data_IF_129927787675
#
_entry.id   IF_129927787675
#
_cell.length_a   1.000
_cell.length_b   1.000
_cell.length_c   1.000
_cell.angle_alpha   90.00
_cell.angle_beta   90.00
_cell.angle_gamma   90.00
#
_symmetry.space_group_name_H-M   'P 1'
#
loop_
_entity.id
_entity.type
_entity.pdbx_description
1 polymer ?
#
# COMPACT_ATOMS: atom_id res chain seq x y z
N UNK A 1 -12.77 -23.22 -9.14
CA UNK A 1 -13.03 -22.69 -10.68
C UNK A 1 -12.68 -21.50 -10.89
N UNK A 2 -12.01 -20.41 -11.85
CA UNK A 2 -11.41 -19.49 -11.68
C UNK A 2 -12.38 -17.94 -12.25
N UNK A 3 -12.20 -17.27 -10.96
CA UNK A 3 -12.19 -15.61 -11.25
C UNK A 3 -11.38 -14.83 -11.66
N UNK A 4 -10.83 -14.91 -12.53
CA UNK A 4 -10.42 -13.89 -13.23
C UNK A 4 -11.08 -13.59 -14.36
N UNK A 5 -12.28 -13.39 -14.23
CA UNK A 5 -12.95 -13.18 -15.93
C UNK A 5 -12.56 -10.84 -16.00
N UNK A 6 -11.44 -11.46 -16.96
CA UNK A 6 -11.26 -9.93 -17.50
C UNK A 6 -12.53 -9.26 -17.95
N UNK A 7 -13.48 -8.44 -17.84
CA UNK A 7 -14.72 -7.82 -18.59
C UNK A 7 -13.80 -7.00 -19.67
N UNK A 8 -13.99 -7.11 -20.77
CA UNK A 8 -13.73 -6.79 -22.07
C UNK A 8 -14.82 -5.12 -22.13
N UNK A 9 -14.01 -4.49 -22.10
CA UNK A 9 -13.80 -2.64 -22.06
C UNK A 9 -15.27 -2.53 -23.34
N UNK A 10 -15.93 -1.70 -23.60
CA UNK A 10 -17.08 -0.82 -24.73
C UNK A 10 -17.00 0.43 -24.05
N UNK A 11 -16.40 1.32 -25.43
CA UNK A 11 -15.81 2.83 -25.54
C UNK A 11 -14.55 3.44 -25.48
N UNK A 12 -13.91 2.14 -25.91
CA UNK A 12 -12.97 2.41 -26.82
C UNK A 12 -11.82 3.51 -26.48
N UNK A 13 -10.83 3.03 -25.94
CA UNK A 13 -9.16 3.33 -25.78
C UNK A 13 -8.47 3.13 -24.98
N UNK A 14 -8.67 1.99 -24.37
CA UNK A 14 -7.07 1.16 -24.08
C UNK A 14 -7.02 -0.13 -25.17
N UNK A 15 -6.16 -0.41 -25.46
CA UNK A 15 -5.98 -1.60 -26.60
C UNK A 15 -5.21 -2.94 -25.71
N UNK A 16 -6.45 -3.72 -25.50
CA UNK A 16 -6.60 -5.27 -24.92
C UNK A 16 -4.79 -5.56 -25.31
N UNK A 17 -4.14 -5.41 -26.12
CA UNK A 17 -2.55 -5.68 -26.46
C UNK A 17 -1.92 -5.06 -25.45
N UNK A 18 -2.04 -3.93 -25.37
CA UNK A 18 -1.23 -3.12 -24.40
C UNK A 18 -1.60 -3.19 -22.46
N UNK A 19 -2.55 -4.22 -22.64
CA UNK A 19 -3.06 -5.11 -20.67
C UNK A 19 -2.55 -6.21 -20.99
N UNK A 20 -2.03 -7.32 -21.86
CA UNK A 20 -1.64 -8.28 -21.84
C UNK A 20 -0.17 -8.24 -21.98
N UNK A 21 0.17 -7.25 -22.60
CA UNK A 21 2.33 -6.96 -22.34
C UNK A 21 2.26 -6.89 -20.86
N UNK A 22 1.14 -5.94 -20.69
CA UNK A 22 1.68 -4.87 -19.14
C UNK A 22 1.34 -6.35 -17.91
N UNK A 23 0.74 -7.39 -18.11
CA UNK A 23 0.80 -8.32 -17.63
C UNK A 23 1.99 -9.44 -17.52
N UNK A 24 3.07 -9.20 -18.35
CA UNK A 24 4.37 -9.85 -18.56
C UNK A 24 5.62 -8.85 -18.13
N UNK A 25 5.14 -8.00 -17.53
CA UNK A 25 5.96 -6.40 -17.43
C UNK A 25 6.33 -6.36 -15.85
N UNK A 26 7.38 -5.87 -15.52
CA UNK A 26 7.99 -5.86 -14.28
C UNK A 26 7.45 -4.75 -12.94
N UNK A 27 7.29 -5.13 -11.79
CA UNK A 27 6.66 -4.74 -10.77
C UNK A 27 6.39 -3.10 -10.77
N UNK A 28 7.12 -2.71 -11.40
CA UNK A 28 7.24 -0.79 -12.00
C UNK A 28 5.82 -0.63 -12.64
N UNK A 29 5.30 -1.07 -13.39
CA UNK A 29 4.17 -1.65 -14.40
C UNK A 29 3.21 -1.41 -14.01
N UNK A 30 2.98 -2.31 -13.07
CA UNK A 30 1.78 -2.21 -12.10
C UNK A 30 1.22 -1.25 -10.60
N UNK A 31 2.29 -0.53 -10.36
CA UNK A 31 2.18 0.24 -9.54
C UNK A 31 1.73 1.65 -10.71
N UNK A 32 3.49 1.89 -11.55
CA UNK A 32 3.24 2.95 -12.53
C UNK A 32 1.31 3.11 -12.75
N UNK A 33 0.74 2.12 -12.93
CA UNK A 33 -0.72 2.48 -13.94
C UNK A 33 -1.96 2.82 -13.03
N UNK A 34 -1.66 2.88 -11.46
CA UNK A 34 -2.56 2.89 -10.68
C UNK A 34 -2.39 4.49 -9.74
N UNK A 35 -1.28 5.22 -10.87
CA UNK A 35 -0.65 6.40 -10.28
C UNK A 35 -0.92 7.40 -11.64
N UNK A 36 -0.64 6.76 -13.01
CA UNK A 36 0.26 7.26 -13.96
C UNK A 36 -0.52 8.71 -14.68
N UNK A 37 -1.77 8.40 -14.46
CA UNK A 37 -1.94 10.02 -14.77
C UNK A 37 -2.41 11.01 -13.83
N UNK A 38 -2.58 10.50 -12.74
CA UNK A 38 -2.40 11.34 -11.19
C UNK A 38 -1.17 11.82 -11.17
N UNK A 39 0.17 11.01 -11.76
CA UNK A 39 1.06 11.50 -11.43
C UNK A 39 1.55 12.40 -12.81
N UNK A 40 1.25 12.44 -13.42
CA UNK A 40 1.34 13.38 -14.78
C UNK A 40 0.84 14.60 -14.06
N UNK A 41 -0.21 14.75 -13.40
CA UNK A 41 -0.49 15.91 -13.05
C UNK A 41 0.37 16.49 -11.83
N UNK A 42 0.31 15.93 -11.20
CA UNK A 42 1.51 16.29 -9.84
C UNK A 42 2.65 16.57 -10.39
N UNK A 43 3.52 15.85 -11.41
CA UNK A 43 5.05 16.58 -11.90
C UNK A 43 4.79 17.71 -12.77
N UNK A 44 3.37 17.77 -13.56
CA UNK A 44 3.30 19.21 -14.25
C UNK A 44 3.10 20.35 -13.04
N UNK A 45 2.26 20.37 -12.22
CA UNK A 45 1.81 21.42 -11.57
C UNK A 45 3.28 21.60 -10.25
N UNK A 46 4.07 20.26 -9.80
CA UNK A 46 4.84 20.82 -9.17
C UNK A 46 6.31 21.64 -10.23
N UNK A 47 6.42 21.04 -11.57
CA UNK A 47 7.14 22.26 -11.89
C UNK A 47 6.52 23.47 -12.12
N UNK A 48 6.04 23.76 -12.20
CA UNK A 48 4.85 25.17 -12.43
C UNK A 48 5.18 25.45 -10.75
N UNK A 49 4.81 24.79 -9.88
CA UNK A 49 5.34 25.87 -8.48
C UNK A 49 6.94 25.82 -8.69
N UNK A 50 7.84 24.80 -8.46
CA UNK A 50 9.32 25.46 -8.71
C UNK A 50 9.57 26.75 -9.66
N UNK A 51 9.13 26.56 -10.50
CA UNK A 51 9.68 28.01 -11.29
C UNK A 51 9.26 29.09 -11.19
N UNK A 52 7.83 29.19 -10.20
CA UNK A 52 7.19 29.97 -9.36
C UNK A 52 8.17 30.73 -8.15
N UNK A 53 8.68 29.60 -7.36
CA UNK A 53 9.31 29.63 -5.67
C UNK A 53 10.95 30.09 -6.52
N UNK A 54 11.46 29.33 -7.60
CA UNK A 54 12.63 29.37 -7.63
C UNK A 54 13.28 30.09 -9.14
N UNK A 55 11.90 30.60 -9.88
CA UNK A 55 12.73 31.29 -10.81
C UNK A 55 13.65 30.71 -11.65
N UNK A 56 14.54 31.16 -12.30
CA UNK A 56 15.33 30.83 -13.51
C UNK A 56 16.87 29.74 -12.62
N UNK A 57 16.74 29.86 -11.21
CA UNK A 57 17.75 28.82 -10.30
C UNK A 57 16.39 27.00 -10.00
N UNK A 58 15.15 27.52 -10.49
CA UNK A 58 14.10 26.53 -10.75
C UNK A 58 14.09 25.12 -11.75
N UNK A 59 15.15 24.13 -11.32
CA UNK A 59 15.95 23.11 -12.02
C UNK A 59 14.26 22.43 -12.15
N UNK A 60 13.91 22.27 -13.51
CA UNK A 60 12.49 21.36 -13.87
C UNK A 60 13.58 20.01 -13.83
N UNK A 61 12.05 19.48 -12.89
CA UNK A 61 11.89 17.86 -12.16
C UNK A 61 11.70 16.80 -13.25
N UNK A 62 12.43 15.94 -13.77
CA UNK A 62 12.08 14.96 -14.93
C UNK A 62 11.38 13.76 -14.31
N UNK A 63 10.52 13.18 -15.01
CA UNK A 63 9.84 12.11 -14.65
C UNK A 63 10.57 10.74 -13.86
N UNK A 64 12.21 10.43 -14.50
CA UNK A 64 12.57 10.01 -13.77
C UNK A 64 13.40 9.98 -12.03
N UNK A 65 13.79 11.45 -11.87
CA UNK A 65 13.99 12.50 -10.48
C UNK A 65 12.79 12.06 -9.90
N UNK A 66 11.81 12.32 -10.46
CA UNK A 66 10.39 12.49 -9.34
C UNK A 66 9.75 10.94 -9.02
N UNK A 67 9.98 9.91 -9.75
CA UNK A 67 9.93 8.53 -9.69
C UNK A 67 11.30 8.05 -8.30
N UNK A 68 12.17 8.50 -8.98
CA UNK A 68 13.27 8.36 -8.09
C UNK A 68 12.58 8.83 -6.31
N UNK A 69 12.46 10.13 -6.35
CA UNK A 69 11.64 10.77 -5.30
C UNK A 69 10.71 9.94 -4.46
N UNK A 70 9.70 9.69 -5.39
CA UNK A 70 8.27 8.27 -4.96
C UNK A 70 9.29 7.14 -4.18
N UNK A 71 10.04 6.57 -4.95
CA UNK A 71 10.64 5.15 -4.63
C UNK A 71 11.53 5.22 -3.26
N UNK A 72 11.88 6.60 -2.86
CA UNK A 72 12.91 6.94 -1.92
C UNK A 72 11.82 6.92 -0.77
N UNK A 73 10.33 7.30 -0.77
CA UNK A 73 9.51 7.51 -0.05
C UNK A 73 8.76 6.34 0.44
N UNK A 74 8.65 5.33 -0.28
CA UNK A 74 8.35 4.02 -0.74
C UNK A 74 9.39 3.54 0.59
N UNK A 75 10.31 3.37 0.24
CA UNK A 75 12.02 2.77 1.38
C UNK A 75 12.16 3.18 2.19
N UNK A 76 11.22 4.79 2.84
CA UNK A 76 11.59 5.29 4.01
C UNK A 76 10.69 4.61 4.77
N UNK A 77 9.38 4.21 3.97
CA UNK A 77 8.34 3.24 4.79
C UNK A 77 8.87 1.93 5.37
N UNK A 78 8.92 1.19 4.22
CA UNK A 78 9.85 -0.60 3.99
C UNK A 78 10.98 -0.57 5.21
N UNK A 79 11.80 0.93 5.55
CA UNK A 79 12.55 0.47 6.34
C UNK A 79 12.21 1.11 8.20
N UNK A 80 11.03 1.32 8.35
CA UNK A 80 10.30 2.02 9.37
C UNK A 80 11.11 3.22 9.73
N UNK A 81 11.98 4.07 8.68
CA UNK A 81 12.39 5.59 8.78
C UNK A 81 11.81 6.76 8.35
N UNK A 82 10.08 6.49 8.64
CA UNK A 82 9.10 7.71 8.09
C UNK A 82 9.21 8.86 9.31
N UNK A 83 9.66 8.21 10.40
CA UNK A 83 9.61 9.39 12.00
C UNK A 83 11.50 9.98 12.10
N UNK A 84 12.16 9.81 10.68
CA UNK A 84 13.59 9.87 11.13
C UNK A 84 13.46 11.33 10.24
N UNK A 85 14.70 12.04 10.88
CA UNK A 85 14.67 13.68 10.24
C UNK A 85 15.67 13.41 8.77
N UNK A 86 14.89 14.05 7.74
CA UNK A 86 15.69 13.94 6.69
C UNK A 86 17.01 14.03 6.70
N UNK A 87 17.52 14.66 7.43
CA UNK A 87 19.27 14.51 7.42
C UNK A 87 19.83 13.60 7.94
N UNK A 88 19.31 13.00 8.33
CA UNK A 88 19.63 11.49 9.25
C UNK A 88 19.97 10.69 8.00
N UNK A 89 18.55 10.45 7.21
CA UNK A 89 18.61 9.82 5.97
C UNK A 89 19.77 9.56 5.34
N UNK A 90 20.57 10.55 4.82
CA UNK A 90 21.44 11.10 4.04
C UNK A 90 22.65 10.96 4.94
N UNK A 91 22.92 10.87 6.55
CA UNK A 91 23.90 11.17 6.56
C UNK A 91 25.01 9.70 6.57
N UNK A 92 26.37 10.23 6.61
CA UNK A 92 27.52 9.64 5.85
C UNK A 92 27.84 8.15 6.60
N UNK A 93 27.51 8.01 7.63
CA UNK A 93 27.76 7.07 8.70
C UNK A 93 26.50 6.47 9.23
N UNK A 94 25.87 6.46 9.90
CA UNK A 94 24.41 5.90 10.45
C UNK A 94 23.22 6.42 8.72
N UNK A 95 23.40 6.99 8.28
CA UNK A 95 22.55 6.88 6.94
C UNK A 95 22.50 5.68 6.33
N UNK A 96 21.49 6.09 5.12
CA UNK A 96 20.90 4.69 4.32
C UNK A 96 21.53 5.27 3.31
N UNK A 97 22.81 4.15 2.07
CA UNK A 97 23.41 4.34 1.49
C UNK A 97 22.64 4.87 -0.30
N UNK A 98 21.16 4.38 -0.15
CA UNK A 98 20.31 4.21 -1.14
C UNK A 98 20.09 5.61 -1.47
N UNK A 99 19.91 6.32 -0.32
CA UNK A 99 19.40 7.74 -0.32
C UNK A 99 20.44 8.69 -1.07
N UNK A 100 21.87 8.87 -0.12
CA UNK A 100 22.60 9.33 -1.55
C UNK A 100 22.94 9.08 -2.81
N UNK A 101 22.63 7.91 -2.90
CA UNK A 101 23.47 7.20 -4.26
C UNK A 101 21.89 7.54 -5.22
N UNK A 102 20.83 7.78 -4.95
CA UNK A 102 19.60 8.30 -5.82
C UNK A 102 19.63 9.47 -5.93
N UNK A 103 19.62 10.49 -5.00
CA UNK A 103 19.76 12.06 -5.47
C UNK A 103 20.11 12.65 -3.90
N UNK A 104 20.54 13.81 -4.14
CA UNK A 104 21.19 14.11 -3.22
C UNK A 104 20.22 14.73 -2.14
N UNK A 105 20.50 15.71 -0.86
CA UNK A 105 19.32 15.52 0.12
C UNK A 105 18.29 16.87 0.05
N UNK A 106 19.38 18.07 -0.31
CA UNK A 106 18.62 19.30 -1.00
C UNK A 106 17.43 19.18 -2.09
N UNK A 107 17.70 18.18 -3.28
CA UNK A 107 17.24 17.87 -4.07
C UNK A 107 15.76 17.44 -3.95
N UNK A 108 15.97 16.06 -2.64
CA UNK A 108 14.43 15.66 -1.62
C UNK A 108 14.08 16.49 -1.09
N UNK A 109 14.63 17.22 -0.18
CA UNK A 109 13.78 18.65 -0.02
C UNK A 109 13.14 19.88 -0.77
N UNK A 110 13.81 20.02 -1.71
CA UNK A 110 13.38 20.76 -2.78
C UNK A 110 12.26 20.27 -3.12
N UNK A 111 11.54 19.14 -3.85
CA UNK A 111 10.47 18.25 -4.13
C UNK A 111 9.72 18.11 -3.31
N UNK A 112 9.89 18.01 -2.01
CA UNK A 112 9.25 18.37 -1.22
C UNK A 112 8.65 19.27 -0.94
N UNK A 113 9.04 20.60 -1.29
CA UNK A 113 8.67 21.63 -0.91
C UNK A 113 8.31 22.15 -1.76
N UNK A 114 8.20 21.81 -3.21
CA UNK A 114 7.53 21.94 -4.47
C UNK A 114 6.52 21.66 -4.74
N UNK A 115 6.43 19.94 -3.94
CA UNK A 115 5.08 19.23 -4.79
C UNK A 115 3.56 19.70 -4.48
N UNK A 116 2.85 20.02 -6.00
CA UNK A 116 1.73 20.58 -6.34
C UNK A 116 1.10 19.93 -6.60
N UNK A 117 -0.64 19.45 -6.54
CA UNK A 117 -1.43 18.73 -6.96
C UNK A 117 -2.59 19.69 -7.97
N UNK A 118 -2.21 20.86 -7.89
CA UNK A 118 -3.29 21.55 -8.94
C UNK A 118 -2.72 22.77 -9.10
N UNK A 119 -3.31 23.87 -10.15
CA UNK A 119 -3.24 25.25 -10.85
C UNK A 119 -3.11 26.19 -9.49
N UNK A 120 -2.02 26.61 -8.39
CA UNK A 120 -2.28 27.37 -7.31
C UNK A 120 -2.95 28.69 -7.60
N UNK A 121 -2.95 29.45 -8.52
CA UNK A 121 -3.58 30.38 -9.06
C UNK A 121 -5.44 30.60 -9.10
N UNK A 122 -5.47 29.20 -9.69
CA UNK A 122 -6.87 29.24 -10.15
C UNK A 122 -7.56 28.74 -8.77
N UNK A 123 -6.77 28.22 -7.89
CA UNK A 123 -7.18 27.60 -6.61
C UNK A 123 -8.36 28.43 -5.36
N UNK A 124 -8.20 29.95 -5.55
CA UNK A 124 -9.07 30.19 -4.93
C UNK A 124 -10.33 30.37 -5.37
N UNK A 125 -10.77 30.57 -6.61
CA UNK A 125 -12.20 30.20 -7.02
C UNK A 125 -12.82 28.51 -6.50
N UNK A 126 -11.89 27.74 -6.96
CA UNK A 126 -12.35 26.44 -6.97
C UNK A 126 -12.58 25.88 -5.09
N UNK A 127 -11.71 26.42 -4.29
CA UNK A 127 -11.60 26.39 -2.93
C UNK A 127 -13.11 27.53 -2.50
N UNK A 128 -14.06 27.92 -2.77
CA UNK A 128 -15.51 28.53 -2.27
C UNK A 128 -15.85 27.54 -2.16
N UNK A 129 -16.04 26.31 -3.40
CA UNK A 129 -17.54 25.66 -3.11
C UNK A 129 -16.55 23.82 -3.29
N UNK A 130 -15.10 23.90 -2.89
CA UNK A 130 -14.55 22.47 -2.68
C UNK A 130 -13.43 23.03 -1.66
N UNK A 131 -13.85 22.62 -0.44
CA UNK A 131 -12.46 22.74 0.46
C UNK A 131 -11.55 21.31 0.36
N UNK A 132 -11.29 20.82 -0.47
CA UNK A 132 -10.47 19.57 -0.73
C UNK A 132 -9.94 19.76 -2.43
N UNK A 133 -10.31 21.34 -3.11
CA UNK A 133 -9.77 21.44 -4.35
C UNK A 133 -8.27 21.50 -4.66
N UNK A 134 -7.55 21.42 -3.66
CA UNK A 134 -5.95 21.24 -3.75
C UNK A 134 -5.53 20.19 -4.11
N UNK A 135 -5.98 18.82 -3.94
CA UNK A 135 -5.80 17.56 -4.56
C UNK A 135 -7.00 16.84 -5.41
N UNK A 136 -8.04 17.71 -5.69
CA UNK A 136 -9.50 17.24 -6.31
C UNK A 136 -9.07 16.15 -7.08
N UNK A 137 -8.24 16.87 -8.12
CA UNK A 137 -8.98 16.64 -9.74
C UNK A 137 -7.76 14.45 -9.63
N UNK A 138 -6.11 14.81 -8.61
CA UNK A 138 -5.44 13.61 -8.91
C UNK A 138 -6.43 12.65 -7.81
N UNK A 139 -7.45 13.33 -6.93
CA UNK A 139 -7.49 12.22 -5.47
C UNK A 139 -8.81 11.47 -6.71
N UNK A 140 -9.19 11.86 -7.59
CA UNK A 140 -10.90 11.42 -8.16
C UNK A 140 -10.02 10.09 -9.20
N UNK A 141 -9.06 11.06 -9.78
CA UNK A 141 -8.68 10.39 -10.45
C UNK A 141 -8.40 8.73 -10.46
N UNK A 142 -7.25 9.10 -8.92
CA UNK A 142 -6.65 7.90 -9.02
C UNK A 142 -7.81 6.97 -8.07
N UNK A 143 -8.94 7.70 -7.54
CA UNK A 143 -9.87 6.36 -6.59
C UNK A 143 -10.27 5.96 -8.19
N UNK A 144 -10.90 6.10 -9.33
CA UNK A 144 -11.58 5.94 -10.24
C UNK A 144 -10.67 4.49 -10.99
N UNK A 145 -9.27 4.77 -10.80
CA UNK A 145 -8.48 3.33 -11.28
C UNK A 145 -9.22 2.61 -10.31
N UNK A 146 -9.06 2.20 -9.05
CA UNK A 146 -9.18 1.03 -8.63
C UNK A 146 -10.04 -0.02 -8.71
N UNK A 147 -11.08 0.76 -8.85
CA UNK A 147 -12.06 -0.82 -9.64
C UNK A 147 -12.14 -1.43 -11.06
N UNK A 148 -11.18 -0.66 -11.82
CA UNK A 148 -10.93 -0.91 -13.05
C UNK A 148 -9.99 -1.96 -13.13
N UNK A 149 -8.79 -1.93 -11.83
CA UNK A 149 -7.65 -3.20 -11.45
C UNK A 149 -8.00 -4.41 -11.35
N UNK A 150 -8.99 -4.26 -10.26
CA UNK A 150 -9.73 -5.28 -9.68
C UNK A 150 -11.14 -5.81 -9.37
N UNK A 151 -11.77 -6.50 -10.20
CA UNK A 151 -12.93 -6.83 -9.45
C UNK A 151 -12.63 -7.17 -7.93
N UNK A 152 -13.96 -6.85 -7.11
CA UNK A 152 -14.35 -7.50 -5.99
C UNK A 152 -14.38 -8.80 -5.62
N UNK A 153 -14.62 -9.23 -4.27
CA UNK A 153 -14.65 -10.92 -4.39
C UNK A 153 -15.86 -10.45 -3.63
N UNK A 154 -16.93 -11.75 -3.22
CA UNK A 154 -18.04 -11.82 -3.38
C UNK A 154 -18.48 -10.90 -1.72
N UNK A 155 -17.44 -10.83 -0.99
CA UNK A 155 -17.87 -9.94 0.16
C UNK A 155 -16.98 -8.51 0.31
N UNK A 156 -17.47 -7.26 0.28
CA UNK A 156 -16.78 -6.01 0.79
C UNK A 156 -17.16 -5.23 2.05
N UNK A 157 -16.91 -4.25 2.63
CA UNK A 157 -17.15 -3.34 4.21
C UNK A 157 -16.74 -2.55 3.38
N UNK A 158 -17.97 -1.80 3.99
CA UNK A 158 -17.58 -0.30 4.21
C UNK A 158 -17.43 0.18 5.58
N UNK A 159 -15.94 1.08 5.42
CA UNK A 159 -15.80 1.55 7.33
C UNK A 159 -14.94 3.00 7.12
N UNK A 160 -14.56 3.59 8.24
CA UNK A 160 -13.91 4.54 8.09
C UNK A 160 -12.86 4.22 8.48
N UNK A 161 -11.61 5.30 8.07
CA UNK A 161 -10.32 5.50 8.29
C UNK A 161 -9.67 6.93 8.86
N UNK A 162 -8.91 7.29 9.48
CA UNK A 162 -8.31 7.76 10.33
C UNK A 162 -6.81 8.50 9.16
N UNK A 163 -6.82 9.70 8.62
CA UNK A 163 -5.40 9.62 8.04
C UNK A 163 -4.66 10.43 9.19
N UNK A 164 -3.97 10.20 9.61
CA UNK A 164 -3.12 11.15 10.57
C UNK A 164 -2.81 12.49 10.16
N UNK A 165 -3.03 13.28 10.89
CA UNK A 165 -3.23 14.85 10.41
C UNK A 165 -2.62 16.23 11.51
N UNK A 166 -1.50 16.50 11.24
CA UNK A 166 -1.15 17.74 11.99
C UNK A 166 -1.35 19.28 11.49
N UNK A 167 -2.83 19.53 10.46
CA UNK A 167 -3.27 20.39 9.87
C UNK A 167 -4.07 21.09 10.54
N UNK A 168 -3.90 22.18 10.52
CA UNK A 168 -5.26 23.14 10.92
C UNK A 168 -6.44 23.09 10.29
N UNK A 169 -7.11 22.44 9.13
CA UNK A 169 -7.67 22.67 8.18
C UNK A 169 -9.59 22.30 8.73
N UNK A 170 -10.39 22.82 8.87
CA UNK A 170 -11.95 22.79 9.00
C UNK A 170 -12.28 21.57 8.64
N UNK A 171 -11.61 20.24 7.76
CA UNK A 171 -12.35 19.16 7.92
C UNK A 171 -11.64 18.12 8.27
N UNK A 172 -10.46 18.20 9.39
CA UNK A 172 -9.55 17.59 10.23
C UNK A 172 -10.79 17.05 11.55
N UNK A 173 -10.79 15.71 11.50
CA UNK A 173 -11.56 15.30 12.08
C UNK A 173 -11.04 14.78 13.45
N UNK A 174 -11.61 14.44 15.09
CA UNK A 174 -11.06 14.30 15.93
C UNK A 174 -11.94 12.45 16.06
N UNK A 175 -11.24 11.50 16.03
CA UNK A 175 -11.99 10.30 16.71
C UNK A 175 -11.14 9.74 17.98
N UNK A 176 -11.79 9.49 19.52
CA UNK A 176 -11.05 9.24 20.42
C UNK A 176 -10.46 7.85 20.22
N UNK A 177 -11.29 7.04 19.46
CA UNK A 177 -11.28 5.20 19.35
C UNK A 177 -10.13 5.29 18.72
N UNK A 178 -9.62 5.78 17.36
CA UNK A 178 -8.08 5.92 16.29
C UNK A 178 -6.89 5.55 17.41
N UNK A 179 -6.23 4.66 17.14
CA UNK A 179 -4.91 5.46 17.57
C UNK A 179 -4.12 6.59 17.40
N UNK A 180 -4.30 6.87 16.26
CA UNK A 180 -4.62 8.60 16.33
C UNK A 180 -5.57 8.69 16.24
N UNK A 181 -5.40 10.43 17.03
CA UNK A 181 -6.61 10.72 17.50
C UNK A 181 -7.20 11.64 16.59
N UNK A 182 -6.84 12.41 15.57
CA UNK A 182 -6.84 13.60 15.05
C UNK A 182 -6.20 13.36 13.14
N UNK A 183 -7.00 13.47 12.58
CA UNK A 183 -6.91 13.07 11.18
C UNK A 183 -7.68 13.54 10.09
N UNK A 184 -7.56 13.09 9.11
CA UNK A 184 -8.90 13.76 8.05
C UNK A 184 -9.24 12.01 8.04
N UNK A 185 -10.67 11.59 8.24
CA UNK A 185 -11.31 11.03 7.63
C UNK A 185 -12.05 10.76 6.15
N UNK A 186 -12.03 9.21 5.82
CA UNK A 186 -12.33 8.62 5.19
C UNK A 186 -12.33 7.88 5.31
N UNK A 187 -14.01 7.83 4.26
CA UNK A 187 -14.76 6.68 3.91
C UNK A 187 -14.25 5.77 3.06
N UNK A 188 -14.06 4.14 3.32
CA UNK A 188 -13.37 3.44 2.60
C UNK A 188 -14.41 2.11 2.41
N UNK A 189 -14.03 1.27 1.19
CA UNK A 189 -14.94 0.41 0.71
C UNK A 189 -13.58 -0.72 0.34
N UNK A 190 -13.48 -1.94 1.14
CA UNK A 190 -12.58 -3.08 1.02
C UNK A 190 -13.20 -4.27 0.46
N UNK A 191 -12.49 -5.07 -0.45
CA UNK A 191 -12.35 -6.57 -0.46
C UNK A 191 -12.25 -6.67 1.04
N UNK A 192 -13.07 -7.84 1.64
CA UNK A 192 -13.14 -8.63 2.85
C UNK A 192 -12.26 -9.69 3.04
N UNK A 193 -11.41 -10.02 2.24
CA UNK A 193 -10.72 -10.91 2.12
C UNK A 193 -9.29 -10.54 2.27
N UNK A 194 -9.29 -10.10 0.99
CA UNK A 194 -7.66 -9.23 0.87
C UNK A 194 -7.46 -7.82 1.45
N UNK A 195 -8.22 -7.12 1.87
CA UNK A 195 -8.56 -5.76 2.00
C UNK A 195 -8.02 -4.89 1.00
N UNK A 196 -8.04 -5.14 -0.59
CA UNK A 196 -8.13 -4.03 -1.36
C UNK A 196 -8.72 -3.65 -1.18
N UNK A 197 -8.33 -2.05 -1.43
CA UNK A 197 -8.98 -0.77 -1.01
C UNK A 197 -9.58 -0.42 -2.76
N UNK A 198 -11.33 -0.89 -2.62
CA UNK A 198 -11.93 -0.68 -3.67
C UNK A 198 -12.82 0.29 -4.58
N UNK A 199 -13.10 1.39 -3.36
CA UNK A 199 -13.14 2.74 -3.61
C UNK A 199 -13.12 3.81 -2.14
N UNK A 200 -12.99 4.91 -1.73
CA UNK A 200 -12.69 5.73 -1.13
C UNK A 200 -13.48 7.37 -1.20
N UNK A 201 -13.68 8.00 -0.22
CA UNK A 201 -14.47 8.99 -0.34
C UNK A 201 -14.11 9.68 0.72
N UNK A 202 -13.26 11.16 1.00
CA UNK A 202 -12.58 11.82 1.57
C UNK A 202 -14.09 12.77 2.47
N UNK A 203 -14.12 12.62 3.76
CA UNK A 203 -15.08 13.80 4.56
C UNK A 203 -14.80 15.12 4.79
N UNK A 204 -15.27 15.94 4.26
CA UNK A 204 -14.80 17.08 4.11
C UNK A 204 -15.43 18.35 5.57
N UNK A 205 -16.22 17.47 6.02
CA UNK A 205 -16.96 17.95 7.18
C UNK A 205 -18.56 18.37 6.14
N UNK A 206 -19.38 19.33 7.01
CA UNK A 206 -21.17 19.22 6.86
C UNK A 206 -20.64 20.22 5.80
N UNK A 207 -21.98 19.63 4.50
CA UNK A 207 -22.49 20.56 3.62
C UNK A 207 -22.83 21.75 3.41
N UNK A 208 -22.60 22.80 2.90
CA UNK A 208 -23.36 24.43 3.21
C UNK A 208 -24.44 24.71 3.42
N UNK A 209 -25.46 23.72 3.10
CA UNK A 209 -26.77 23.70 2.45
C UNK A 209 -27.52 23.56 4.37
N UNK A 210 -26.79 23.67 5.26
CA UNK A 210 -27.21 23.19 6.70
C UNK A 210 -28.01 22.36 7.02
N UNK A 211 -28.93 21.67 5.70
CA UNK A 211 -29.87 20.55 5.83
C UNK A 211 -28.88 19.27 6.83
N UNK A 212 -29.37 18.69 7.92
CA UNK A 212 -28.45 17.52 8.09
C UNK A 212 -29.17 16.36 7.29
N UNK A 213 -27.83 15.65 6.23
CA UNK A 213 -28.21 14.77 5.38
C UNK A 213 -28.50 13.88 6.14
N UNK A 214 -30.30 13.53 5.99
CA UNK A 214 -30.59 12.53 6.99
C UNK A 214 -30.43 11.37 5.93
N UNK A 215 -29.54 9.99 6.87
CA UNK A 215 -28.64 9.31 5.77
C UNK A 215 -27.67 9.30 4.95
N UNK A 216 -26.91 10.06 5.67
CA UNK A 216 -25.47 10.42 5.56
C UNK A 216 -24.86 8.62 5.04
N UNK A 217 -25.04 8.05 6.01
CA UNK A 217 -24.10 6.61 6.24
C UNK A 217 -24.72 5.90 4.90
N UNK A 218 -26.38 5.60 4.62
CA UNK A 218 -27.24 5.34 3.45
C UNK A 218 -26.35 6.09 2.11
N UNK A 219 -26.06 7.01 1.98
CA UNK A 219 -25.47 7.92 0.85
C UNK A 219 -24.04 7.66 0.81
N UNK A 220 -23.27 7.39 1.71
CA UNK A 220 -22.08 6.89 1.75
C UNK A 220 -21.41 5.74 1.23
N UNK A 221 -22.99 4.89 1.56
CA UNK A 221 -22.42 3.27 1.16
C UNK A 221 -22.99 3.02 -0.24
N UNK A 222 -24.15 3.64 -0.91
CA UNK A 222 -25.00 3.88 -2.05
C UNK A 222 -23.51 4.66 -3.12
N UNK A 223 -22.87 5.61 -2.60
CA UNK A 223 -21.83 6.26 -3.31
C UNK A 223 -20.83 5.37 -3.31
N UNK A 224 -20.16 4.74 -2.58
CA UNK A 224 -18.83 3.48 -2.17
C UNK A 224 -19.14 2.60 -3.12
N UNK A 225 -20.60 2.06 -2.94
CA UNK A 225 -20.92 0.64 -3.56
C UNK A 225 -21.00 0.55 -5.57
N UNK A 226 -21.63 1.87 -5.82
CA UNK A 226 -21.88 2.09 -7.53
C UNK A 226 -20.64 1.38 -7.96
N UNK A 227 -21.29 0.79 -9.26
CA UNK A 227 -20.82 -0.29 -10.07
C UNK A 227 -21.13 -1.73 -9.37
N UNK A 228 -20.82 -1.70 -8.15
CA UNK A 228 -20.91 -3.72 -7.20
C UNK A 228 -22.12 -4.16 -8.31
N UNK A 229 -22.15 -5.39 -8.82
CA UNK A 229 -23.47 -5.95 -8.60
C UNK A 229 -23.25 -7.63 -8.30
N UNK A 230 -24.36 -8.38 -7.62
CA UNK A 230 -23.83 -9.64 -6.81
C UNK A 230 -23.10 -9.14 -5.59
N UNK A 231 -22.34 -8.47 -5.17
CA UNK A 231 -22.02 -8.45 -3.58
C UNK A 231 -22.41 -8.16 -2.51
N UNK A 232 -21.99 -8.59 -1.53
CA UNK A 232 -22.63 -8.77 -0.24
C UNK A 232 -21.89 -7.25 0.23
N UNK A 233 -22.53 -6.83 0.90
CA UNK A 233 -22.08 -5.20 1.69
C UNK A 233 -22.09 -5.57 2.97
N UNK A 234 -21.04 -5.18 3.38
CA UNK A 234 -21.42 -5.53 5.09
C UNK A 234 -20.61 -3.94 5.90
N UNK A 235 -21.54 -3.34 6.33
CA UNK A 235 -21.17 -2.23 7.01
C UNK A 235 -21.29 -1.91 8.85
N UNK A 236 -21.37 -1.10 9.44
CA UNK A 236 -21.41 -0.88 10.48
C UNK A 236 -22.64 -0.13 10.84
N UNK A 237 -22.94 -0.13 12.51
CA UNK A 237 -24.42 0.43 12.64
C UNK A 237 -24.72 2.02 12.22
N UNK A 238 -23.39 2.74 12.05
CA UNK A 238 -23.58 4.04 11.81
C UNK A 238 -24.16 4.43 10.03
N UNK A 239 -24.09 3.20 9.60
CA UNK A 239 -24.78 3.43 8.27
C UNK A 239 -25.91 2.24 8.40
N UNK A 240 -26.65 1.90 9.27
CA UNK A 240 -27.51 0.92 9.46
C UNK A 240 -28.70 2.19 10.16
N UNK A 241 -29.83 2.37 9.37
CA UNK A 241 -30.87 3.54 10.08
C UNK A 241 -31.89 2.86 11.02
N UNK A 242 -31.89 3.47 11.98
CA UNK A 242 -33.02 3.54 13.29
C UNK A 242 -34.68 3.15 12.93
N UNK A 243 -35.24 3.72 11.96
CA UNK A 243 -36.32 4.01 12.05
C UNK A 243 -36.68 2.75 11.36
N UNK A 244 -36.30 1.59 10.75
CA UNK A 244 -36.76 0.30 10.66
C UNK A 244 -36.23 -1.07 11.51
N UNK A 245 -35.21 -0.72 12.42
CA UNK A 245 -35.03 -1.55 13.44
C UNK A 245 -35.82 -1.12 14.95
N UNK A 246 -36.44 0.01 14.97
CA UNK A 246 -37.64 0.54 16.07
C UNK A 246 -39.22 -0.31 16.16
N UNK A 247 -39.37 -0.64 14.03
CA UNK A 247 -40.32 -1.27 14.04
C UNK A 247 -40.39 -2.47 14.70
N UNK A 248 -39.65 -3.36 15.11
CA UNK A 248 -39.79 -4.57 14.96
C UNK A 248 -39.14 -5.32 16.12
N UNK A 249 -39.04 -4.29 17.41
CA UNK A 249 -38.61 -5.02 18.69
C UNK A 249 -39.30 -4.37 19.73
N UNK A 250 -40.24 -5.52 20.08
CA UNK A 250 -41.04 -5.56 21.48
C UNK A 250 -40.84 -6.95 21.93
N UNK A 251 -39.97 -6.98 23.23
CA UNK A 251 -39.86 -7.97 23.94
C UNK A 251 -38.65 -9.23 23.78
N UNK A 252 -37.81 -9.28 25.37
CA UNK A 252 -37.50 -10.81 25.99
C UNK A 252 -36.22 -10.80 25.64
N UNK A 253 -35.61 -11.91 26.26
CA UNK A 253 -34.32 -12.42 26.85
C UNK A 253 -33.91 -13.67 25.77
N UNK A 254 -34.00 -13.44 24.33
CA UNK A 254 -32.78 -14.89 23.68
C UNK A 254 -32.46 -14.02 22.28
N UNK A 255 -31.42 -14.56 21.93
CA UNK A 255 -31.08 -14.48 20.52
C UNK A 255 -32.31 -14.54 19.53
N UNK A 256 -32.98 -13.38 19.33
CA UNK A 256 -34.06 -13.66 18.70
C UNK A 256 -33.92 -13.00 17.25
N UNK A 257 -34.55 -13.63 16.30
CA UNK A 257 -34.46 -13.52 15.06
C UNK A 257 -36.09 -12.97 14.16
N UNK A 258 -35.40 -11.85 13.60
CA UNK A 258 -36.55 -11.46 12.85
C UNK A 258 -37.09 -11.59 11.31
N UNK A 259 -37.62 -12.66 10.89
CA UNK A 259 -37.25 -12.68 9.28
C UNK A 259 -38.53 -12.04 8.49
N UNK A 260 -37.78 -11.43 7.62
CA UNK A 260 -39.14 -10.30 6.46
C UNK A 260 -38.17 -11.14 4.92
N UNK A 261 -39.14 -11.43 4.02
CA UNK A 261 -39.26 -11.32 2.73
C UNK A 261 -37.73 -11.22 2.61
N UNK A 262 -37.31 -10.26 2.30
CA UNK A 262 -36.20 -9.33 1.80
C UNK A 262 -34.55 -9.78 2.61
N UNK A 263 -35.03 -9.71 3.99
CA UNK A 263 -33.76 -9.80 5.34
C UNK A 263 -34.09 -10.59 6.64
N UNK A 264 -32.83 -10.93 7.54
CA UNK A 264 -33.17 -10.74 9.09
C UNK A 264 -32.48 -10.44 9.62
N UNK A 265 -33.44 -9.72 10.49
CA UNK A 265 -32.66 -8.91 11.75
C UNK A 265 -32.25 -10.12 13.07
N UNK A 266 -31.13 -9.88 13.68
CA UNK A 266 -30.78 -10.65 14.54
C UNK A 266 -30.75 -9.69 15.66
N UNK A 267 -30.50 -9.94 17.33
CA UNK A 267 -31.00 -9.60 18.40
C UNK A 267 -29.46 -10.31 19.33
N UNK A 268 -28.53 -10.51 19.47
CA UNK A 268 -28.18 -11.34 20.12
C UNK A 268 -27.30 -10.80 21.30
N UNK A 269 -27.24 -11.42 21.91
CA UNK A 269 -26.56 -10.79 24.15
C UNK A 269 -25.39 -11.74 24.30
N UNK A 270 -24.20 -11.19 23.60
CA UNK A 270 -23.55 -11.86 23.86
C UNK A 270 -23.31 -12.22 25.30
N UNK A 271 -23.56 -11.15 26.33
CA UNK A 271 -23.18 -10.96 28.10
C UNK A 271 -24.73 -10.01 28.38
N UNK A 272 -24.96 -10.36 29.59
CA UNK A 272 -26.08 -9.48 30.55
C UNK A 272 -26.00 -8.43 29.86
N UNK A 273 -26.44 -7.31 29.80
CA UNK A 273 -26.74 -5.89 29.26
C UNK A 273 -26.29 -5.79 28.28
N UNK A 274 -25.55 -6.68 27.19
CA UNK A 274 -24.82 -5.79 26.04
C UNK A 274 -25.50 -6.93 24.35
N UNK A 275 -26.60 -6.08 24.44
CA UNK A 275 -27.03 -6.60 22.60
C UNK A 275 -26.30 -6.38 21.74
N UNK A 276 -26.25 -6.69 20.78
CA UNK A 276 -25.87 -6.79 19.23
C UNK A 276 -26.84 -7.14 18.32
N UNK A 277 -26.92 -6.07 17.53
CA UNK A 277 -27.99 -6.26 16.26
C UNK A 277 -27.20 -6.03 15.20
N UNK A 278 -27.81 -7.27 14.37
CA UNK A 278 -27.37 -7.28 12.68
C UNK A 278 -28.62 -7.45 11.59
N UNK A 279 -28.33 -6.80 10.80
CA UNK A 279 -29.21 -6.87 9.88
C UNK A 279 -28.36 -7.55 8.36
N UNK A 280 -28.95 -8.69 8.19
CA UNK A 280 -28.56 -9.80 6.88
C UNK A 280 -29.36 -9.64 5.84
N UNK A 281 -29.43 -9.35 4.68
CA UNK A 281 -30.37 -9.72 3.48
C UNK A 281 -29.72 -10.99 2.18
N UNK A 282 -28.82 -10.98 3.62
CA UNK A 282 -27.99 -13.00 2.85
C UNK A 282 -28.58 -14.15 3.23
N UNK A 283 -28.55 -14.11 4.86
CA UNK A 283 -29.21 -15.04 5.58
C UNK A 283 -30.36 -14.97 5.85
N UNK A 284 -31.25 -16.24 6.15
CA UNK A 284 -32.86 -16.45 6.05
C UNK A 284 -33.01 -17.58 6.95
N UNK A 285 -32.17 -17.82 7.98
CA UNK A 285 -32.05 -19.10 8.53
C UNK A 285 -31.76 -18.63 10.08
N UNK A 286 -32.15 -19.43 11.25
CA UNK A 286 -32.07 -19.18 12.30
C UNK A 286 -30.70 -20.28 13.06
N UNK A 287 -29.95 -20.39 11.86
CA UNK A 287 -28.45 -20.82 12.23
C UNK A 287 -27.54 -20.54 13.52
N UNK A 288 -27.50 -21.52 14.53
CA UNK A 288 -26.47 -21.24 15.38
C UNK A 288 -25.53 -22.07 16.05
N UNK A 289 -24.70 -21.89 15.91
CA UNK A 289 -23.04 -22.73 15.59
C UNK A 289 -23.07 -23.58 17.21
N UNK A 290 -23.15 -24.66 17.59
CA UNK A 290 -22.98 -25.39 18.52
C UNK A 290 -21.74 -25.16 19.36
N UNK A 291 -20.83 -24.48 19.12
CA UNK A 291 -19.68 -23.98 19.77
C UNK A 291 -20.37 -23.13 21.03
N UNK A 292 -19.11 -22.61 22.17
CA UNK A 292 -19.01 -22.02 23.18
C UNK A 292 -19.74 -20.57 22.60
N UNK A 293 -20.77 -20.75 23.75
CA UNK A 293 -21.80 -18.86 23.42
C UNK A 293 -22.50 -19.08 22.47
N UNK A 294 -23.14 -19.99 22.04
CA UNK A 294 -24.24 -20.46 20.59
C UNK A 294 -24.17 -18.94 20.24
N UNK A 295 -22.84 -18.88 19.03
CA UNK A 295 -23.04 -17.64 18.37
C UNK A 295 -23.77 -17.45 17.28
N UNK A 296 -25.11 -17.20 16.83
CA UNK A 296 -25.28 -17.32 15.63
C UNK A 296 -24.58 -17.26 13.99
N UNK A 297 -25.23 -17.71 13.08
CA UNK A 297 -24.21 -17.91 11.60
C UNK A 297 -24.48 -16.61 11.55
N UNK A 298 -25.00 -15.80 10.99
CA UNK A 298 -24.85 -14.17 11.12
C UNK A 298 -23.83 -13.53 11.75
N UNK A 299 -23.95 -13.52 12.82
CA UNK A 299 -22.61 -13.04 13.97
C UNK A 299 -21.21 -13.06 13.32
N UNK A 300 -21.09 -14.72 13.29
CA UNK A 300 -20.09 -15.38 12.90
C UNK A 300 -19.47 -14.85 11.02
N UNK A 301 -20.40 -15.04 10.40
CA UNK A 301 -20.12 -14.09 9.24
C UNK A 301 -19.79 -13.00 9.20
N UNK A 302 -20.23 -12.01 10.26
CA UNK A 302 -20.14 -10.57 10.31
C UNK A 302 -18.82 -10.14 10.71
N UNK A 303 -18.50 -10.96 11.45
CA UNK A 303 -16.93 -11.01 12.35
C UNK A 303 -16.00 -11.22 11.36
N UNK A 304 -15.93 -12.66 10.63
CA UNK A 304 -15.21 -12.83 10.11
C UNK A 304 -14.81 -11.86 8.43
N UNK A 305 -16.06 -11.38 8.72
CA UNK A 305 -16.02 -10.41 6.81
C UNK A 305 -15.70 -8.87 7.63
N UNK A 306 -16.08 -8.11 8.49
CA UNK A 306 -15.67 -6.70 8.82
C UNK A 306 -14.38 -6.47 8.94
N UNK A 307 -13.45 -6.91 8.98
CA UNK A 307 -12.31 -6.71 8.77
C UNK A 307 -11.31 -5.91 8.01
N UNK A 308 -11.90 -6.00 6.57
CA UNK A 308 -11.44 -5.71 5.46
C UNK A 308 -10.89 -4.01 5.61
N UNK A 309 -11.35 -3.27 5.66
CA UNK A 309 -11.03 -1.73 5.80
C UNK A 309 -10.04 -1.75 7.44
N UNK A 310 -9.88 -2.01 8.33
CA UNK A 310 -9.09 -2.09 9.79
C UNK A 310 -7.98 -2.90 9.51
N UNK A 311 -7.97 -3.82 8.88
CA UNK A 311 -6.99 -4.62 8.02
C UNK A 311 -6.07 -3.58 6.61
N UNK A 312 -7.22 -2.79 5.94
CA UNK A 312 -5.97 -1.96 5.01
C UNK A 312 -5.21 -1.11 5.74
N UNK A 313 -6.32 -0.27 7.01
CA UNK A 313 -5.15 0.73 7.95
C UNK A 313 -4.21 0.21 8.61
N UNK A 314 -4.41 -0.86 9.10
CA UNK A 314 -2.98 -1.50 9.42
C UNK A 314 -2.14 -2.07 8.76
N UNK A 315 -2.13 -2.29 7.50
CA UNK A 315 -1.25 -2.64 6.70
C UNK A 315 -0.85 -1.91 6.10
N UNK A 316 -1.06 -0.30 5.76
CA UNK A 316 -0.97 1.05 5.30
C UNK A 316 -0.04 1.70 6.15
N UNK A 317 0.10 1.51 7.67
CA UNK A 317 0.19 2.30 8.79
C UNK A 317 1.19 1.60 9.23
N UNK A 318 1.84 0.43 9.09
CA UNK A 318 2.63 -0.14 9.43
C UNK A 318 4.28 -0.06 8.46
N UNK A 319 4.12 0.05 7.34
CA UNK A 319 4.97 0.85 6.33
C UNK A 319 4.45 2.12 5.43
N UNK A 320 4.18 3.31 6.10
CA UNK A 320 3.61 4.32 5.66
C UNK A 320 4.85 5.39 5.44
N UNK A 321 4.75 6.18 4.34
CA UNK A 321 5.56 6.38 3.78
C UNK A 321 5.88 8.21 4.42
N UNK A 322 4.23 7.69 4.88
CA UNK A 322 4.15 9.57 5.40
C UNK A 322 5.09 10.04 6.26
N UNK A 323 5.83 11.15 5.87
CA UNK A 323 6.73 12.54 6.59
C UNK A 323 6.02 13.02 7.09
N UNK A 324 6.94 13.69 8.35
CA UNK A 324 5.89 14.89 8.83
C UNK A 324 5.66 16.19 8.04
N UNK A 325 4.36 16.43 8.16
CA UNK A 325 4.06 17.87 7.13
C UNK A 325 3.15 18.74 7.87
N UNK A 326 2.78 19.98 8.17
CA UNK A 326 1.25 20.58 8.24
C UNK A 326 0.53 20.69 7.05
N UNK A 327 1.18 20.79 5.83
CA UNK A 327 0.50 20.91 4.10
C UNK A 327 -0.45 19.46 4.26
N UNK A 328 -1.90 19.80 4.18
CA UNK A 328 -2.71 18.54 4.35
C UNK A 328 -2.77 17.73 2.83
N UNK A 329 -2.46 18.63 2.15
CA UNK A 329 -2.80 17.80 0.60
C UNK A 329 -1.36 16.57 0.13
N UNK A 330 -0.54 17.07 1.14
CA UNK A 330 0.67 16.08 1.13
C UNK A 330 0.25 15.03 1.53
N UNK A 331 -0.43 15.08 2.96
CA UNK A 331 -1.16 14.18 3.59
C UNK A 331 -1.49 13.22 2.95
N UNK A 332 -2.37 13.42 2.06
CA UNK A 332 -3.42 12.71 0.96
C UNK A 332 -2.60 12.22 0.13
N UNK A 333 -1.56 13.03 -0.56
CA UNK A 333 -0.57 12.29 -1.20
C UNK A 333 0.32 10.96 -0.72
N UNK A 334 0.71 11.16 0.52
CA UNK A 334 1.41 9.92 0.97
C UNK A 334 0.31 8.98 1.19
N UNK A 335 -1.17 9.10 1.61
CA UNK A 335 -1.85 7.68 1.41
C UNK A 335 -1.86 7.50 0.00
N UNK A 336 -2.27 7.80 -1.30
CA UNK A 336 -2.62 7.82 -2.23
C UNK A 336 -1.46 7.13 -2.44
N UNK A 337 -0.25 7.19 -2.23
CA UNK A 337 1.05 6.00 -2.47
C UNK A 337 1.24 4.66 -1.60
N UNK A 338 0.68 4.85 0.01
CA UNK A 338 0.44 3.51 1.11
C UNK A 338 -0.50 3.12 0.38
N UNK A 339 -1.55 3.17 0.02
CA UNK A 339 -2.50 2.08 -0.54
C UNK A 339 -2.38 1.51 -1.83
N UNK A 340 -2.07 2.74 -2.54
CA UNK A 340 -1.19 2.33 -4.30
C UNK A 340 -0.67 1.07 -4.01
N UNK A 341 0.53 1.20 -3.26
CA UNK A 341 1.84 0.34 -3.16
C UNK A 341 0.92 -1.17 -2.36
N UNK A 342 -0.05 -0.91 -1.64
CA UNK A 342 -0.55 -2.23 -0.59
C UNK A 342 -1.56 -2.62 -1.88
N UNK A 343 -2.26 -2.21 -2.66
CA UNK A 343 -3.23 -2.56 -3.84
C UNK A 343 -2.47 -3.61 -4.66
N UNK A 344 -1.41 -2.90 -4.93
CA UNK A 344 -0.55 -3.63 -5.96
C UNK A 344 0.51 -4.29 -5.16
N UNK A 345 0.65 -4.98 -4.11
CA UNK A 345 1.18 -5.78 -3.24
C UNK A 345 0.14 -6.89 -3.48
N UNK A 346 -1.49 -6.45 -3.18
CA UNK A 346 -2.41 -7.83 -3.53
C UNK A 346 -2.32 -8.12 -4.68
N UNK A 347 -2.36 -7.28 -6.07
CA UNK A 347 -2.49 -7.91 -7.19
C UNK A 347 -0.68 -8.94 -7.93
N UNK A 348 -0.26 -8.38 -7.01
CA UNK A 348 0.86 -9.13 -7.19
C UNK A 348 0.85 -10.66 -6.19
N UNK A 349 0.60 -10.61 -5.30
CA UNK A 349 0.78 -11.73 -4.75
C UNK A 349 -0.33 -13.08 -5.33
N UNK A 350 -1.66 -12.03 -5.94
CA UNK A 350 -2.57 -12.87 -6.09
C UNK A 350 -2.21 -13.50 -7.93
N UNK A 351 -1.09 -12.53 -8.53
CA UNK A 351 -0.52 -12.78 -9.74
C UNK A 351 0.44 -14.30 -9.74
N UNK A 352 1.47 -13.73 -8.33
CA UNK A 352 2.42 -15.14 -8.44
C UNK A 352 2.13 -15.83 -7.49
N UNK A 353 0.95 -16.53 -7.51
CA UNK A 353 1.25 -17.06 -5.67
C UNK A 353 2.39 -17.55 -5.24
N UNK A 354 3.24 -18.28 -6.11
CA UNK A 354 4.50 -18.61 -5.72
C UNK A 354 5.60 -17.87 -5.45
N UNK A 355 5.48 -16.41 -5.96
CA UNK A 355 6.34 -15.53 -5.29
C UNK A 355 6.93 -15.32 -3.59
N UNK A 356 7.86 -15.57 -3.68
CA UNK A 356 8.34 -15.69 -1.56
C UNK A 356 7.61 -16.32 -1.13
N UNK A 357 7.13 -17.57 -1.66
CA UNK A 357 6.38 -18.66 0.02
C UNK A 357 6.91 -19.12 1.14
N UNK A 358 6.36 -18.72 1.80
CA UNK A 358 7.21 -19.49 3.25
C UNK A 358 7.48 -17.94 3.94
N UNK A 359 7.97 -17.06 3.36
CA UNK A 359 8.76 -15.79 3.97
C UNK A 359 7.20 -15.08 4.74
N UNK A 360 7.97 -14.64 5.65
CA UNK A 360 7.01 -14.36 6.87
C UNK A 360 6.42 -12.81 6.50
N UNK A 361 7.38 -12.18 5.81
CA UNK A 361 7.50 -10.73 5.71
C UNK A 361 7.51 -10.09 4.10
N UNK A 362 6.71 -10.79 3.82
CA UNK A 362 6.69 -10.68 1.63
C UNK A 362 6.31 -9.62 1.41
N UNK A 363 5.40 -8.62 2.30
CA UNK A 363 4.77 -7.43 2.00
C UNK A 363 6.30 -5.94 2.01
N UNK A 364 6.93 -6.40 3.18
CA UNK A 364 8.24 -5.31 3.37
C UNK A 364 9.13 -5.59 1.96
N UNK A 365 9.36 -6.95 1.47
CA UNK A 365 10.30 -7.34 0.31
C UNK A 365 9.67 -6.76 -1.19
N UNK A 366 8.05 -6.57 -1.42
CA UNK A 366 7.27 -6.05 -2.03
C UNK A 366 8.08 -4.68 -2.27
N UNK A 367 7.75 -3.72 -1.06
CA UNK A 367 8.05 -2.46 -1.11
C UNK A 367 9.07 -2.08 -1.08
N UNK A 368 10.25 -3.04 -0.45
CA UNK A 368 11.83 -2.48 -1.06
C UNK A 368 12.02 -2.74 -2.26
N UNK A 369 11.64 -3.91 -2.92
CA UNK A 369 11.70 -4.10 -4.44
C UNK A 369 10.74 -2.90 -5.00
N UNK A 370 10.06 -2.47 -5.35
CA UNK A 370 8.97 -1.59 -5.95
C UNK A 370 9.89 -0.39 -5.48
N UNK A 371 10.15 -0.16 -4.97
CA UNK A 371 11.03 1.28 -4.45
C UNK A 371 12.18 0.74 -4.70
N UNK A 372 13.22 0.22 -4.87
CA UNK A 372 14.35 0.17 -5.79
C UNK A 372 14.62 0.05 -6.94
N UNK A 373 13.22 -0.76 -8.12
CA UNK A 373 13.14 -0.34 -9.32
C UNK A 373 12.53 1.29 -9.76
N UNK A 374 11.81 1.86 -8.93
CA UNK A 374 11.39 2.75 -9.22
C UNK A 374 13.02 4.21 -8.91
N UNK A 375 14.30 4.00 -7.98
CA UNK A 375 14.84 4.99 -8.09
C UNK A 375 16.30 4.10 -8.95
N UNK A 376 15.92 2.68 -9.44
CA UNK A 376 17.09 2.40 -10.16
C UNK A 376 16.96 3.28 -11.80
N UNK A 377 16.44 3.96 -12.54
CA UNK A 377 16.71 4.96 -13.65
C UNK A 377 17.47 5.85 -13.04
N UNK A 378 16.90 6.49 -12.03
CA UNK A 378 17.48 8.12 -11.87
C UNK A 378 19.22 7.58 -11.23
N UNK A 379 19.32 6.15 -10.57
CA UNK A 379 20.78 6.29 -10.08
C UNK A 379 22.00 5.90 -11.09
N UNK A 380 20.70 5.41 -12.41
CA UNK A 380 21.61 4.31 -13.38
C UNK A 380 22.88 6.21 -14.15
N UNK A 381 21.25 7.18 -14.04
CA UNK A 381 21.54 8.46 -14.84
C UNK A 381 22.49 9.23 -14.65
N UNK A 382 22.62 9.30 -13.27
CA UNK A 382 23.74 9.86 -12.28
C UNK A 382 24.71 10.44 -12.80
N UNK A 383 25.37 11.43 -13.30
CA UNK A 383 26.76 11.68 -14.26
C UNK A 383 27.94 11.64 -13.12
N UNK A 384 27.93 12.48 -11.89
CA UNK A 384 28.29 12.40 -10.63
C UNK A 384 28.34 11.21 -9.77
N UNK A 385 29.30 10.83 -9.60
CA UNK A 385 29.25 9.81 -8.06
C UNK A 385 29.33 10.23 -6.91
N UNK A 386 28.54 9.50 -6.37
CA UNK A 386 28.31 10.25 -4.61
C UNK A 386 28.97 10.48 -3.90
N UNK A 387 29.49 11.26 -2.80
CA UNK A 387 30.65 11.57 -2.40
C UNK A 387 30.76 10.98 -1.21
N UNK A 388 30.13 10.00 -0.01
CA UNK A 388 30.00 8.61 0.27
C UNK A 388 30.52 7.60 -0.46
N UNK A 389 31.36 6.53 0.33
CA UNK A 389 31.94 5.44 -0.13
C UNK A 389 30.96 4.35 -0.41
N UNK A 390 30.32 4.16 0.49
CA UNK A 390 28.95 3.38 0.52
C UNK A 390 27.87 3.52 -0.97
N UNK A 391 27.67 4.80 -1.34
CA UNK A 391 26.78 5.09 -2.18
C UNK A 391 27.93 5.35 -3.06
N UNK A 392 28.73 5.94 -3.52
CA UNK A 392 29.89 5.40 -4.94
C UNK A 392 29.68 4.05 -4.91
N UNK A 393 30.07 2.87 -4.23
CA UNK A 393 30.27 1.64 -4.22
C UNK A 393 28.90 0.94 -4.89
N UNK A 394 27.60 1.41 -4.46
CA UNK A 394 26.05 1.06 -4.46
C UNK A 394 26.18 1.76 -5.89
N UNK A 395 26.21 2.94 -6.15
CA UNK A 395 25.96 3.17 -7.97
C UNK A 395 26.86 2.47 -8.75
N UNK A 396 28.18 2.60 -8.34
CA UNK A 396 29.00 1.19 -9.12
C UNK A 396 28.78 0.02 -9.66
N UNK A 397 28.48 -0.62 -8.38
CA UNK A 397 28.15 -2.13 -8.79
C UNK A 397 26.25 -1.88 -9.60
N UNK A 398 25.80 -1.18 -9.54
CA UNK A 398 24.61 -1.40 -10.25
C UNK A 398 24.68 -1.09 -11.96
N UNK A 399 25.61 -0.38 -11.92
CA UNK A 399 26.57 0.05 -13.34
C UNK A 399 27.07 -1.34 -13.73
N UNK A 400 27.66 -2.00 -12.95
CA UNK A 400 28.54 -2.80 -13.70
C UNK A 400 27.44 -3.79 -13.80
N UNK A 401 26.34 -4.13 -13.28
CA UNK A 401 25.37 -5.26 -13.46
C UNK A 401 24.77 -4.80 -14.26
N UNK A 402 24.23 -3.70 -15.39
CA UNK A 402 23.88 -3.37 -16.39
C UNK A 402 24.36 -3.27 -17.62
N UNK A 403 26.04 -3.51 -17.42
CA UNK A 403 27.17 -3.63 -18.38
C UNK A 403 27.18 -5.37 -18.78
N UNK A 404 27.01 -5.79 -18.14
CA UNK A 404 27.28 -7.49 -18.34
C UNK A 404 25.32 -7.68 -18.90
N UNK A 405 25.55 -7.88 -20.48
CA UNK A 405 24.13 -8.31 -21.00
C UNK A 405 23.49 -9.71 -20.34
N UNK A 406 22.72 -9.93 -20.32
CA UNK A 406 22.53 -11.78 -20.16
C UNK A 406 22.13 -11.77 -21.21
N UNK A 407 23.39 -12.81 -21.10
CA UNK A 407 23.57 -14.27 -21.13
C UNK A 407 22.83 -15.36 -19.88
N UNK A 408 21.53 -15.00 -20.06
CA UNK A 408 21.13 -16.11 -19.16
C UNK A 408 20.25 -16.48 -20.38
N UNK A 409 20.02 -17.13 -21.32
CA UNK A 409 19.51 -18.09 -22.18
C UNK A 409 19.09 -19.41 -21.04
N UNK A 410 18.01 -19.69 -20.93
CA UNK A 410 17.73 -21.17 -20.27
C UNK A 410 18.69 -21.89 -19.45
N UNK A 411 19.29 -21.41 -18.25
CA UNK A 411 19.46 -23.19 -17.76
C UNK A 411 19.05 -23.34 -16.07
N UNK A 412 17.92 -23.92 -17.07
CA UNK A 412 17.10 -24.58 -15.29
C UNK A 412 18.50 -24.48 -14.43
N UNK A 413 17.85 -23.37 -12.59
CA UNK A 413 18.70 -23.43 -12.00
C UNK A 413 18.07 -24.73 -10.93
N UNK A 414 18.46 -25.73 -11.29
CA UNK A 414 17.73 -26.82 -9.91
C UNK A 414 18.14 -27.00 -8.89
N UNK A 415 17.03 -27.15 -8.79
CA UNK A 415 16.47 -27.29 -7.00
C UNK A 415 17.12 -28.49 -6.08
N UNK A 416 18.66 -28.19 -5.80
CA UNK A 416 19.54 -29.01 -5.47
C UNK A 416 20.13 -28.46 -4.46
N UNK A 417 20.54 -28.95 -3.21
CA UNK A 417 20.97 -28.83 -1.91
C UNK A 417 22.57 -28.18 -2.29
N UNK A 418 23.42 -27.16 -1.37
CA UNK A 418 24.44 -27.10 -1.66
C UNK A 418 25.83 -28.64 -1.64
N UNK A 419 26.13 -28.63 -2.96
CA UNK A 419 26.74 -29.85 -3.31
C UNK A 419 28.19 -29.71 -2.32
N UNK A 420 27.93 -30.97 -1.08
CA UNK A 420 29.17 -31.49 -0.58
C UNK A 420 29.57 -32.44 -1.38
N UNK A 421 31.33 -32.02 -1.19
CA UNK A 421 32.18 -33.36 -1.46
C UNK A 421 33.15 -32.99 -0.41
N UNK A 422 34.17 -34.60 -0.51
CA UNK A 422 34.71 -35.04 0.82
C UNK A 422 36.12 -33.99 0.59
N UNK A 423 36.48 -33.72 2.10
CA UNK A 423 37.66 -32.94 2.63
C UNK A 423 38.98 -33.43 1.57
N UNK A 424 39.39 -32.58 1.05
CA UNK A 424 40.76 -33.41 0.37
C UNK A 424 42.46 -33.41 1.15
N UNK A 425 42.14 -32.72 2.62
CA UNK A 425 43.32 -33.27 3.32
C UNK A 425 43.14 -34.10 4.45
N UNK A 426 41.91 -34.54 4.55
CA UNK A 426 41.70 -35.74 4.80
C UNK A 426 42.40 -37.39 4.78
N UNK A 427 42.93 -37.57 5.37
CA UNK A 427 43.46 -39.40 4.74
C UNK A 427 42.48 -40.18 4.99
N UNK A 428 41.28 -40.33 5.56
CA UNK A 428 40.33 -40.86 5.87
C UNK A 428 39.26 -40.73 5.13
N UNK A 429 38.35 -41.85 4.81
CA UNK A 429 37.08 -41.71 4.22
C UNK A 429 36.14 -41.11 5.86
N UNK A 430 35.85 -39.93 5.79
CA UNK A 430 35.00 -38.93 6.89
C UNK A 430 34.25 -37.64 6.52
N UNK A 431 35.12 -36.84 6.09
CA UNK A 431 35.00 -35.51 6.19
C UNK A 431 33.95 -34.64 5.02
N UNK A 432 32.96 -34.66 4.79
CA UNK A 432 31.98 -34.35 3.45
C UNK A 432 31.99 -32.59 4.07
N UNK A 433 32.39 -31.19 3.36
CA UNK A 433 32.16 -30.48 3.40
C UNK A 433 31.75 -29.17 2.32
N UNK A 434 30.57 -28.06 2.63
CA UNK A 434 30.71 -27.56 1.65
C UNK A 434 31.34 -26.26 1.66
N UNK A 435 32.51 -25.91 2.50
CA UNK A 435 33.51 -24.97 2.75
C UNK A 435 34.59 -24.97 1.50
N UNK A 436 34.94 -23.81 0.89
CA UNK A 436 36.15 -24.36 0.13
C UNK A 436 37.59 -23.29 -0.05
N UNK A 437 38.51 -23.43 -0.38
CA UNK A 437 39.18 -22.37 -0.11
C UNK A 437 39.33 -21.46 -0.96
N UNK A 438 39.92 -20.13 -0.78
CA UNK A 438 39.60 -18.96 -1.21
C UNK A 438 40.47 -19.21 -2.54
N UNK A 439 41.84 -19.33 -1.75
CA UNK A 439 43.34 -19.54 -2.65
C UNK A 439 42.93 -20.79 -3.83
N UNK A 440 42.71 -21.61 -3.76
CA UNK A 440 43.19 -23.00 -4.27
C UNK A 440 41.60 -23.72 -4.58
N UNK A 441 40.54 -23.24 -4.14
CA UNK A 441 39.22 -24.08 -4.42
C UNK A 441 39.26 -25.17 -4.33
N UNK A 442 39.88 -25.82 -3.38
CA UNK A 442 40.03 -27.08 -2.65
C UNK A 442 38.00 -27.37 -1.62
N UNK A 443 37.95 -28.24 -1.50
CA UNK A 443 36.92 -28.37 -0.38
C UNK A 443 37.82 -28.82 0.51
N UNK A 444 37.42 -27.97 1.86
CA UNK A 444 38.24 -28.48 3.59
C UNK A 444 37.71 -28.33 4.53
N UNK A 445 37.58 -29.32 4.93
CA UNK A 445 36.64 -29.18 6.62
C UNK A 445 37.02 -28.67 7.75
N UNK A 446 36.35 -28.75 8.41
CA UNK A 446 36.57 -27.57 9.62
C UNK A 446 37.91 -27.72 10.08
N UNK A 447 38.01 -29.17 10.80
CA UNK A 447 39.58 -29.40 11.37
C UNK A 447 40.93 -28.81 10.53
N UNK A 448 40.77 -28.92 9.06
CA UNK A 448 41.57 -28.40 8.27
C UNK A 448 41.29 -26.88 8.01
N UNK A 449 40.94 -26.36 8.93
CA UNK A 449 40.24 -24.97 8.00
C UNK A 449 40.86 -24.08 9.58
N UNK A 450 41.41 -23.09 9.44
CA UNK A 450 41.84 -21.78 10.26
C UNK A 450 41.38 -20.77 9.93
N UNK A 451 40.26 -19.81 11.08
CA UNK A 451 39.72 -18.40 10.77
C UNK A 451 40.31 -17.25 10.65
N UNK A 452 40.81 -16.80 10.53
CA UNK A 452 41.52 -15.44 10.56
C UNK A 452 40.32 -13.94 9.98
N UNK A 453 40.70 -12.82 10.35
CA UNK A 453 40.14 -11.43 9.89
C UNK A 453 40.98 -11.58 8.82
N UNK A 454 40.36 -10.28 7.78
CA UNK A 454 40.33 -9.49 6.46
C UNK A 454 41.96 -9.73 6.64
N UNK A 455 42.01 -8.97 7.33
CA UNK A 455 43.95 -7.90 8.00
C UNK A 455 45.01 -9.15 8.41
N UNK A 456 44.39 -9.96 8.86
CA UNK A 456 45.71 -11.22 9.24
C UNK A 456 45.52 -11.93 8.17
N UNK A 457 44.87 -12.31 7.22
CA UNK A 457 44.71 -13.09 6.03
C UNK A 457 45.81 -12.60 5.01
N UNK A 458 46.18 -11.09 5.02
CA UNK A 458 46.64 -10.44 3.75
C UNK A 458 48.67 -10.70 4.15
N UNK A 459 48.52 -11.10 5.65
CA UNK A 459 50.13 -11.35 6.31
C UNK A 459 50.56 -12.67 6.55
N UNK A 460 49.58 -13.52 5.52
CA UNK A 460 50.27 -15.28 5.65
C UNK A 460 50.37 -15.38 4.08
#
# INVERSE_FOLDING_TARGET
MNLVTLVLLRNGKCDALHFILYLKSPKKTRYQAMIDVSYQIVLQMTNSEGKRLYKDAGKEIEETEFHAYIGLLILTGAYKSHGEATKSLWNTENGRPVFPSVMPVNNFKRISRTIQFDDREKRSHRRKNNPFAAIRDVWDDWVARSPMMCNSGAYVTVDERLIPSKSRRSFRQYIPKKPAKYGIKVWTLCDAKTSYAWNMQIYTGKRASGIHGKNQGMRVVLDLTAGLKGNNSICDHFFTSHELAMQLLKTYFVSTFAFSEDCTIISYLPKKNKNVMVLSTMHNDNQVCDGKGSKPDIILHYNNTKGGVDNLDKMTSTYSCQRMTARWPLVIFYNIIDVSAYNAYVLWTEKHPAWNVGRLHKRRLFLEELGKALVQPEMMRRKTLPRTAAAKSAVERLRKDAEQPSTSGIIDTDTSGKKRARCQLCASRGNNTSVRCKKCQKYICKDHTQSYCNLCAEEI
#
